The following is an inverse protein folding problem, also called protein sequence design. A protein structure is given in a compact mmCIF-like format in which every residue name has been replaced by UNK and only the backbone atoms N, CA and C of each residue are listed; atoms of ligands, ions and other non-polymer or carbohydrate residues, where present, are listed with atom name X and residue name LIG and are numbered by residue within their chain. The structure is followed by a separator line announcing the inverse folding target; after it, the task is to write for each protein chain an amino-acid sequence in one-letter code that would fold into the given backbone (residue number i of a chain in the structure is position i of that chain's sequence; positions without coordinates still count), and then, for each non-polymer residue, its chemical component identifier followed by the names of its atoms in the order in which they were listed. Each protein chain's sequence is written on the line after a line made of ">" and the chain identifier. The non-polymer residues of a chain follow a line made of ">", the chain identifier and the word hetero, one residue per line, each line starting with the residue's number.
data_IF_840976737635
#
_entry.id   IF_840976737635
#
_cell.length_a   1.000
_cell.length_b   1.000
_cell.length_c   1.000
_cell.angle_alpha   90.00
_cell.angle_beta   90.00
_cell.angle_gamma   90.00
#
_symmetry.space_group_name_H-M   'P 1'
#
loop_
_entity.id
_entity.type
_entity.pdbx_description
1 polymer ?
#
# COMPACT_ATOMS: atom_id res chain seq x y z
N UNK A 1 22.18 8.05 -9.17
CA UNK A 1 21.93 7.05 -8.97
C UNK A 1 20.19 6.80 -8.50
N UNK A 2 19.35 6.28 -8.92
CA UNK A 2 17.49 6.66 -8.60
C UNK A 2 17.29 6.71 -7.28
N UNK A 3 16.70 7.87 -6.39
CA UNK A 3 16.46 6.95 -5.31
C UNK A 3 15.47 7.41 -5.08
N UNK A 4 14.35 6.08 -5.14
CA UNK A 4 12.70 5.93 -5.12
C UNK A 4 12.45 6.15 -3.73
N UNK A 5 11.06 7.01 -3.60
CA UNK A 5 10.82 7.51 -2.55
C UNK A 5 9.00 7.34 -3.03
N UNK A 6 8.21 7.48 -2.32
CA UNK A 6 6.60 6.94 -2.19
C UNK A 6 6.26 8.43 -1.41
N UNK A 7 5.10 9.43 -2.23
CA UNK A 7 4.14 9.91 -1.60
C UNK A 7 2.53 9.29 -1.19
N UNK A 8 2.14 9.41 -0.40
CA UNK A 8 0.71 8.60 0.03
C UNK A 8 -0.10 10.39 0.28
N UNK A 9 -0.89 10.54 -0.56
CA UNK A 9 -2.34 11.23 -0.07
C UNK A 9 -3.03 10.84 0.48
N UNK A 10 -3.38 11.41 2.03
CA UNK A 10 -4.43 11.34 2.65
C UNK A 10 -5.72 11.25 2.84
N UNK A 11 -5.58 13.22 2.01
CA UNK A 11 -6.72 13.36 1.65
C UNK A 11 -7.70 13.01 0.54
N UNK A 12 -6.73 11.51 -0.60
CA UNK A 12 -7.43 10.92 -1.54
C UNK A 12 -7.55 9.62 -1.12
N UNK A 13 -7.13 9.36 0.26
CA UNK A 13 -7.23 7.98 0.36
C UNK A 13 -8.70 7.48 1.04
N UNK A 14 -9.24 6.85 0.45
CA UNK A 14 -10.65 6.72 0.91
C UNK A 14 -10.89 5.33 1.71
N UNK A 15 -9.40 4.66 2.14
CA UNK A 15 -9.61 3.49 3.33
C UNK A 15 -9.69 2.02 2.14
N UNK A 16 -9.90 1.93 1.28
CA UNK A 16 -10.53 0.63 0.24
C UNK A 16 -9.79 -0.44 0.89
N UNK A 17 -8.61 -0.51 0.92
CA UNK A 17 -7.76 -1.76 1.37
C UNK A 17 -6.84 -2.11 -0.12
N UNK A 18 -7.60 -2.04 -0.93
CA UNK A 18 -6.99 -2.26 -2.63
C UNK A 18 -5.38 -1.70 -2.68
N UNK A 19 -4.96 -1.78 -2.15
CA UNK A 19 -3.02 -1.66 -1.79
C UNK A 19 -2.57 -2.31 -0.88
N UNK A 20 -3.45 -2.81 0.55
CA UNK A 20 -2.98 -3.75 1.02
C UNK A 20 -3.00 -5.54 0.33
N UNK A 21 -4.09 -5.59 -0.22
CA UNK A 21 -4.51 -7.18 -0.87
C UNK A 21 -3.66 -7.17 -2.27
N UNK A 22 -3.39 -6.13 -3.02
CA UNK A 22 -2.63 -6.31 -4.14
C UNK A 22 -0.91 -6.31 -3.55
N UNK A 23 -0.56 -5.72 -2.35
CA UNK A 23 0.52 -5.64 -2.16
C UNK A 23 0.76 -7.19 -1.80
N UNK A 24 -0.06 -7.95 -0.77
CA UNK A 24 -0.41 -9.33 -0.78
C UNK A 24 0.08 -10.52 -1.90
N UNK A 25 -0.80 -9.66 -2.79
CA UNK A 25 -1.33 -11.14 -4.12
C UNK A 25 0.48 -10.87 -4.59
N UNK A 26 0.93 -9.58 -4.90
CA UNK A 26 2.23 -9.33 -5.94
C UNK A 26 3.37 -9.82 -5.52
N UNK A 27 3.34 -10.03 -4.01
CA UNK A 27 4.49 -10.08 -3.04
C UNK A 27 4.15 -11.05 -2.37
N UNK A 28 3.67 -12.28 -2.33
CA UNK A 28 3.03 -13.90 -2.13
C UNK A 28 3.53 -13.59 -0.42
N UNK A 29 2.42 -12.82 0.23
CA UNK A 29 2.98 -12.14 1.46
C UNK A 29 1.74 -13.23 1.93
N UNK A 30 2.65 -13.99 3.27
CA UNK A 30 1.34 -15.25 3.56
C UNK A 30 0.33 -14.83 4.47
N UNK A 31 -0.82 -15.34 4.60
CA UNK A 31 -1.89 -15.73 5.05
C UNK A 31 -1.61 -14.91 6.95
N UNK A 32 -2.32 -14.08 7.19
CA UNK A 32 -2.47 -13.70 8.26
C UNK A 32 -1.74 -12.27 8.41
N UNK A 33 -0.90 -12.02 7.37
CA UNK A 33 0.26 -11.05 7.64
C UNK A 33 0.19 -9.95 6.12
N UNK A 34 0.39 -8.80 6.30
CA UNK A 34 0.03 -7.87 5.76
C UNK A 34 1.60 -6.30 5.61
N UNK A 35 2.23 -6.09 5.14
CA UNK A 35 3.12 -5.39 4.61
C UNK A 35 3.01 -4.09 4.28
N UNK A 36 1.93 -3.72 3.78
CA UNK A 36 0.77 -2.61 3.57
C UNK A 36 -0.56 -2.65 4.22
N UNK A 37 -0.45 -1.75 5.07
CA UNK A 37 -2.04 -1.32 6.22
C UNK A 37 -2.77 -0.71 6.16
N UNK A 38 -3.88 -0.16 6.15
CA UNK A 38 -4.44 1.32 6.08
C UNK A 38 -5.18 1.05 7.38
N UNK A 39 -4.45 2.06 8.52
CA UNK A 39 -5.41 2.21 9.58
C UNK A 39 -5.81 3.28 9.52
N UNK A 40 -7.36 3.17 10.14
CA UNK A 40 -7.94 4.02 10.74
C UNK A 40 -7.44 5.08 11.91
N UNK A 41 -7.22 6.50 11.61
CA UNK A 41 -7.49 7.15 12.59
C UNK A 41 -8.51 8.06 13.39
N UNK A 42 -8.06 7.90 14.98
CA UNK A 42 -9.05 8.57 15.77
C UNK A 42 -10.25 7.47 16.65
N UNK A 43 -10.92 6.54 15.43
CA UNK A 43 -11.94 5.52 15.74
C UNK A 43 -11.12 4.54 16.52
N UNK A 44 -12.09 3.68 17.39
CA UNK A 44 -12.14 2.58 18.14
C UNK A 44 -11.55 1.45 17.18
N UNK A 45 -11.99 1.20 16.22
CA UNK A 45 -11.80 -0.01 15.82
C UNK A 45 -11.50 1.18 14.00
N UNK A 46 -11.03 -0.19 13.46
CA UNK A 46 -10.88 -0.20 11.71
C UNK A 46 -12.22 0.36 10.81
N UNK A 47 -12.45 1.20 10.18
CA UNK A 47 -13.30 1.90 9.27
C UNK A 47 -14.24 2.43 10.44
N UNK A 48 -13.83 2.60 11.65
CA UNK A 48 -14.94 4.07 12.47
C UNK A 48 -14.51 5.44 12.43
N UNK A 49 -15.38 6.44 12.32
CA UNK A 49 -14.99 7.47 12.86
C UNK A 49 -14.79 8.40 13.96
N UNK A 50 -13.70 8.90 13.97
CA UNK A 50 -13.76 9.59 15.33
C UNK A 50 -14.62 10.65 15.73
N UNK A 51 -14.44 11.36 16.83
CA UNK A 51 -15.58 12.37 17.19
C UNK A 51 -16.90 11.74 18.26
N UNK A 52 -17.87 12.71 18.15
CA UNK A 52 -19.19 12.06 19.02
C UNK A 52 -20.17 13.04 17.36
N UNK A 53 -20.83 11.95 17.84
CA UNK A 53 -22.45 12.12 17.05
C UNK A 53 -23.36 12.76 18.12
N UNK A 54 -24.55 13.81 17.64
CA UNK A 54 -24.59 15.02 18.45
C UNK A 54 -26.17 14.01 18.67
N UNK A 55 -26.33 14.45 20.01
CA UNK A 55 -27.69 14.22 20.59
C UNK A 55 -28.62 14.41 20.09
N UNK A 56 -29.09 15.98 19.54
CA UNK A 56 -29.76 16.90 19.19
C UNK A 56 -29.77 16.47 17.96
N UNK A 57 -29.21 15.37 17.13
CA UNK A 57 -29.00 15.64 15.85
C UNK A 57 -28.83 16.70 14.88
N UNK A 58 -28.18 17.78 15.31
CA UNK A 58 -27.09 18.80 14.80
C UNK A 58 -26.04 17.71 13.46
N UNK A 59 -25.42 18.66 13.04
CA UNK A 59 -24.16 18.84 13.13
C UNK A 59 -22.81 18.26 13.48
N UNK A 60 -22.48 16.73 13.62
CA UNK A 60 -21.50 16.38 14.58
C UNK A 60 -20.09 16.68 14.40
N UNK A 61 -19.03 15.80 14.74
CA UNK A 61 -17.80 16.18 14.67
C UNK A 61 -17.05 14.84 14.24
N UNK A 62 -18.04 14.25 13.47
CA UNK A 62 -17.89 13.04 13.17
C UNK A 62 -16.29 12.95 11.78
N UNK A 63 -15.33 12.61 12.02
CA UNK A 63 -13.62 12.68 11.27
C UNK A 63 -13.08 11.42 11.38
N UNK A 64 -13.52 11.05 9.57
CA UNK A 64 -12.62 9.90 9.49
C UNK A 64 -11.46 9.74 8.40
N UNK A 65 -10.20 9.31 8.74
CA UNK A 65 -9.07 9.73 8.29
C UNK A 65 -8.05 8.33 8.20
N UNK A 66 -7.34 8.09 7.16
CA UNK A 66 -6.97 6.89 7.28
C UNK A 66 -5.52 6.76 6.92
N UNK A 67 -4.65 6.35 7.70
CA UNK A 67 -2.96 6.45 7.61
C UNK A 67 -2.53 5.00 6.90
N UNK A 68 -2.49 4.54 5.36
CA UNK A 68 -1.77 3.82 4.89
C UNK A 68 -0.50 4.02 5.34
N UNK A 69 0.06 2.81 5.52
CA UNK A 69 1.79 2.08 6.82
C UNK A 69 1.58 0.92 6.02
N UNK A 70 3.07 1.30 5.58
CA UNK A 70 4.09 -0.01 4.71
C UNK A 70 5.84 0.61 5.22
N UNK A 71 6.34 -0.35 4.66
CA UNK A 71 8.06 0.41 5.44
C UNK A 71 8.09 1.24 4.39
N UNK A 72 9.29 2.34 5.18
CA UNK A 72 9.48 3.93 4.63
C UNK A 72 10.45 3.83 4.19
N UNK A 73 11.28 2.77 4.38
CA UNK A 73 12.69 2.52 2.95
C UNK A 73 13.34 3.66 3.73
N UNK A 74 13.56 3.93 5.07
CA UNK A 74 14.51 4.88 5.35
C UNK A 74 15.58 4.87 4.76
N UNK A 75 16.48 6.38 4.63
CA UNK A 75 17.89 6.52 4.57
C UNK A 75 18.57 6.42 5.67
N UNK A 76 18.19 6.46 6.71
CA UNK A 76 19.14 6.17 8.22
C UNK A 76 18.52 5.19 8.93
N UNK A 77 18.64 3.88 8.26
CA UNK A 77 17.50 2.52 8.68
C UNK A 77 18.41 2.41 9.76
N UNK A 78 17.24 1.96 10.67
CA UNK A 78 17.78 1.37 12.26
C UNK A 78 17.66 0.08 11.89
N UNK A 79 17.24 -0.51 11.11
CA UNK A 79 16.65 -1.87 11.01
C UNK A 79 17.87 -2.60 10.30
N UNK A 80 18.75 -2.00 9.14
CA UNK A 80 19.93 -2.23 8.27
C UNK A 80 20.85 -2.71 9.63
N UNK A 81 21.31 -1.04 10.45
CA UNK A 81 22.28 -1.13 11.65
C UNK A 81 22.36 -2.40 12.52
N UNK A 82 21.23 -3.02 13.00
CA UNK A 82 21.19 -3.95 14.25
C UNK A 82 21.17 -4.94 13.53
N UNK A 83 21.15 -5.46 12.49
CA UNK A 83 21.31 -7.01 12.10
C UNK A 83 22.71 -7.62 11.89
N UNK A 84 22.82 -8.32 13.09
CA UNK A 84 23.88 -8.99 13.10
C UNK A 84 24.84 -9.61 12.07
N UNK A 85 24.39 -10.30 11.04
CA UNK A 85 24.50 -10.94 9.69
C UNK A 85 24.17 -10.02 8.49
N UNK A 86 24.07 -8.70 8.47
CA UNK A 86 23.92 -8.23 7.08
C UNK A 86 22.81 -8.87 6.06
N UNK A 87 21.60 -9.24 6.57
CA UNK A 87 20.71 -9.85 5.82
C UNK A 87 19.92 -8.47 5.40
N UNK A 88 19.92 -7.19 6.07
CA UNK A 88 19.53 -6.16 5.63
C UNK A 88 20.35 -5.35 4.99
N UNK A 89 20.12 -4.45 4.12
CA UNK A 89 21.23 -3.99 3.52
C UNK A 89 20.08 -2.64 2.49
N UNK A 90 20.65 -1.52 2.24
CA UNK A 90 20.06 -0.40 0.86
C UNK A 90 20.58 -0.57 0.19
N UNK A 91 19.78 -1.07 -0.85
CA UNK A 91 20.32 -0.91 -2.44
C UNK A 91 21.16 0.42 -2.62
N UNK A 92 21.74 0.52 -3.79
CA UNK A 92 22.37 1.91 -4.71
C UNK A 92 21.23 2.39 -5.22
N UNK A 93 20.33 2.37 -5.70
CA UNK A 93 18.55 2.94 -5.74
C UNK A 93 17.67 3.39 -4.61
N UNK A 94 18.28 2.96 -3.04
CA UNK A 94 17.93 3.13 -1.65
C UNK A 94 16.64 2.31 -1.30
N UNK A 95 16.27 1.69 -2.21
CA UNK A 95 15.61 0.57 -1.63
C UNK A 95 16.15 -0.13 -0.35
N UNK A 96 15.77 -0.39 0.89
CA UNK A 96 16.09 -1.11 1.85
C UNK A 96 15.06 -2.16 1.32
N UNK A 97 16.14 -3.73 1.30
CA UNK A 97 16.22 -5.02 1.21
C UNK A 97 16.02 -5.72 2.23
N UNK A 98 15.88 -7.49 2.39
CA UNK A 98 16.42 -8.49 3.35
C UNK A 98 16.61 -9.42 1.85
N UNK A 99 17.82 -9.58 1.94
CA UNK A 99 18.57 -11.20 1.85
C UNK A 99 17.74 -12.31 2.44
N UNK A 100 16.63 -13.07 2.19
CA UNK A 100 16.03 -13.73 2.76
C UNK A 100 17.20 -15.22 3.37
N UNK A 101 18.37 -15.88 2.46
CA UNK A 101 19.09 -16.67 2.93
C UNK A 101 20.04 -16.29 3.72
N UNK A 102 20.24 -15.16 4.10
CA UNK A 102 21.00 -14.23 5.73
C UNK A 102 20.32 -14.58 6.40
N UNK A 103 19.08 -14.23 6.50
CA UNK A 103 18.72 -13.75 7.57
C UNK A 103 18.34 -15.16 8.46
N UNK A 104 18.48 -14.83 9.89
CA UNK A 104 18.59 -15.83 11.30
C UNK A 104 17.89 -16.06 11.64
N UNK A 105 16.74 -15.04 11.25
CA UNK A 105 15.23 -14.50 12.03
C UNK A 105 15.59 -14.45 13.90
N UNK A 106 16.92 -13.44 13.90
CA UNK A 106 16.73 -12.70 15.21
C UNK A 106 15.75 -11.97 15.50
N UNK A 107 15.17 -10.91 14.52
CA UNK A 107 13.97 -10.23 14.76
C UNK A 107 14.47 -9.08 15.23
N UNK A 108 15.72 -8.68 15.84
CA UNK A 108 16.23 -7.32 16.19
C UNK A 108 15.87 -6.00 15.28
N UNK A 109 15.67 -6.17 14.00
CA UNK A 109 15.34 -5.32 12.89
C UNK A 109 13.64 -5.40 13.09
N UNK A 110 12.72 -5.63 13.43
CA UNK A 110 11.60 -5.99 13.70
C UNK A 110 11.35 -4.71 15.47
N UNK A 111 12.42 -5.09 16.32
CA UNK A 111 12.51 -4.47 17.63
C UNK A 111 13.05 -2.79 17.05
N UNK A 112 13.96 -2.64 16.44
CA UNK A 112 14.46 -1.66 15.97
C UNK A 112 13.51 -0.34 14.69
N UNK A 113 12.76 -1.06 14.27
CA UNK A 113 11.74 -0.38 13.36
C UNK A 113 10.66 0.64 14.17
N UNK A 114 10.49 1.69 14.18
CA UNK A 114 9.83 2.62 14.67
C UNK A 114 8.15 2.28 13.92
N UNK A 115 8.27 1.77 12.77
CA UNK A 115 6.65 1.73 12.30
C UNK A 115 5.97 0.11 12.47
N UNK A 116 7.18 -0.17 12.73
CA UNK A 116 6.31 -1.57 12.99
C UNK A 116 6.30 -2.89 11.61
N UNK A 117 6.89 -2.23 10.33
CA UNK A 117 6.86 -2.31 9.23
C UNK A 117 7.22 -3.92 8.95
N UNK A 118 7.85 -4.59 9.40
CA UNK A 118 8.39 -5.82 9.77
C UNK A 118 7.38 -6.96 9.90
N UNK A 119 7.27 -8.14 9.51
CA UNK A 119 6.96 -9.21 9.64
C UNK A 119 7.60 -10.72 9.67
N UNK A 120 7.15 -11.29 10.53
CA UNK A 120 8.20 -12.55 10.76
C UNK A 120 7.44 -13.79 10.62
N UNK A 121 7.96 -14.66 9.69
CA UNK A 121 7.09 -15.84 9.18
C UNK A 121 7.72 -16.85 10.46
N UNK A 122 6.57 -17.04 11.29
CA UNK A 122 6.66 -18.00 12.80
C UNK A 122 6.34 -19.56 12.20
N UNK A 123 5.39 -19.46 11.24
CA UNK A 123 5.29 -21.02 10.97
C UNK A 123 5.19 -21.03 9.57
N UNK A 124 5.33 -22.88 8.71
CA UNK A 124 5.32 -22.78 7.46
C UNK A 124 4.03 -21.47 6.84
N UNK A 125 4.74 -20.56 5.80
CA UNK A 125 3.54 -19.93 5.31
C UNK A 125 2.89 -20.47 4.52
N UNK A 126 1.54 -20.25 4.99
CA UNK A 126 0.48 -20.72 4.26
C UNK A 126 0.09 -19.43 2.68
N UNK A 127 -0.56 -20.10 1.81
CA UNK A 127 -1.00 -19.27 0.64
C UNK A 127 -2.02 -19.46 0.06
N UNK A 128 -2.82 -18.16 -0.50
CA UNK A 128 -3.93 -19.29 -1.61
C UNK A 128 -3.95 -18.29 -2.68
N UNK A 129 -3.71 -18.95 -3.52
CA UNK A 129 -3.44 -20.60 -3.85
C UNK A 129 -2.59 -21.21 -3.21
N UNK A 130 -2.24 -22.87 -3.40
CA UNK A 130 -0.85 -22.95 -2.32
C UNK A 130 0.07 -22.91 -3.25
N UNK A 131 0.16 -22.66 -4.67
CA UNK A 131 1.43 -22.31 -5.39
C UNK A 131 1.70 -21.00 -5.02
N UNK A 132 1.12 -19.74 -4.20
CA UNK A 132 1.77 -18.71 -4.39
C UNK A 132 0.66 -17.99 -5.42
N UNK A 133 0.45 -17.10 -5.47
CA UNK A 133 -0.24 -15.84 -6.06
C UNK A 133 0.33 -14.55 -6.39
N UNK A 134 1.58 -14.52 -6.57
CA UNK A 134 2.67 -13.60 -6.62
C UNK A 134 3.77 -13.64 -7.32
N UNK A 135 4.54 -12.69 -7.72
CA UNK A 135 5.44 -13.06 -9.14
C UNK A 135 6.93 -12.73 -8.27
N UNK A 136 6.88 -13.35 -6.61
CA UNK A 136 8.19 -13.35 -6.28
C UNK A 136 8.23 -14.17 -5.60
N UNK A 137 9.36 -15.61 -5.14
CA UNK A 137 9.56 -16.48 -4.07
C UNK A 137 9.03 -16.74 -3.41
N UNK A 138 8.30 -17.50 -2.40
CA UNK A 138 7.71 -17.54 -1.08
C UNK A 138 8.63 -18.19 -0.22
N UNK A 139 8.08 -16.91 1.02
CA UNK A 139 10.04 -17.02 2.12
C UNK A 139 9.53 -18.08 3.00
N UNK A 140 10.88 -18.60 3.30
CA UNK A 140 10.29 -19.91 4.32
C UNK A 140 10.33 -19.38 5.55
N UNK A 141 9.49 -20.02 6.38
CA UNK A 141 9.01 -20.29 8.05
C UNK A 141 11.02 -19.19 8.38
N UNK A 142 10.89 -18.58 9.33
CA UNK A 142 11.96 -18.20 10.31
C UNK A 142 12.83 -17.36 9.98
N UNK A 143 12.04 -16.01 8.75
CA UNK A 143 12.66 -15.05 8.07
C UNK A 143 11.79 -14.21 8.24
N UNK A 144 12.34 -13.08 8.42
CA UNK A 144 11.41 -11.21 8.20
C UNK A 144 11.31 -10.73 6.85
N UNK A 145 10.10 -10.36 6.98
CA UNK A 145 9.65 -9.63 5.62
C UNK A 145 9.30 -8.45 5.72
N UNK A 146 9.38 -7.43 4.74
CA UNK A 146 8.71 -5.96 4.90
C UNK A 146 8.41 -5.88 3.24
N UNK A 147 7.57 -4.74 2.86
CA UNK A 147 7.34 -4.04 1.68
C UNK A 147 8.78 -4.00 1.67
N UNK A 148 9.52 -3.76 -0.02
CA UNK A 148 10.61 -4.30 -0.88
C UNK A 148 9.88 -3.10 -1.95
N UNK A 149 9.08 -1.67 -1.89
CA UNK A 149 8.87 -0.69 -2.77
C UNK A 149 8.79 -1.93 -4.40
N UNK A 150 8.18 -3.68 -4.59
CA UNK A 150 8.00 -4.54 -5.24
C UNK A 150 8.91 -4.19 -5.93
N UNK A 151 10.69 -4.59 -5.23
CA UNK A 151 12.08 -4.31 -5.90
C UNK A 151 11.76 -5.16 -7.54
N UNK A 152 10.89 -6.10 -7.58
CA UNK A 152 11.03 -6.68 -9.26
C UNK A 152 10.37 -6.26 -10.16
N UNK A 153 9.45 -5.52 -9.95
CA UNK A 153 8.46 -4.58 -10.24
C UNK A 153 9.65 -3.06 -11.05
N UNK A 154 10.00 -3.04 -9.90
CA UNK A 154 10.95 -1.23 -10.47
C UNK A 154 12.19 -2.08 -11.08
N UNK A 155 13.01 -3.45 -11.20
CA UNK A 155 13.56 -3.69 -11.99
C UNK A 155 13.49 -3.33 -13.78
N UNK A 156 12.31 -4.27 -13.90
CA UNK A 156 11.54 -4.09 -15.19
C UNK A 156 10.69 -2.49 -15.40
N UNK A 157 10.95 -1.55 -14.53
CA UNK A 157 10.65 -0.48 -15.09
C UNK A 157 8.91 -0.50 -14.64
N UNK A 158 8.29 -1.07 -13.86
CA UNK A 158 7.12 -0.93 -13.36
C UNK A 158 6.69 -0.12 -12.46
N UNK A 159 5.68 0.19 -12.04
CA UNK A 159 5.36 1.05 -10.55
C UNK A 159 4.74 0.09 -9.70
N UNK A 160 5.16 0.18 -8.54
CA UNK A 160 4.62 -1.01 -7.16
C UNK A 160 3.06 -1.41 -7.11
N UNK A 161 2.91 -2.98 -7.68
CA UNK A 161 1.61 -3.23 -7.15
C UNK A 161 0.69 -2.26 -6.45
N UNK A 162 0.82 -1.94 -5.48
CA UNK A 162 0.00 -1.16 -4.48
C UNK A 162 0.07 0.66 -5.28
N UNK A 163 0.65 1.10 -6.27
CA UNK A 163 0.55 2.68 -6.84
C UNK A 163 -0.56 2.18 -7.73
N UNK A 164 -0.08 1.43 -8.85
CA UNK A 164 -1.22 1.08 -10.08
C UNK A 164 -2.50 0.38 -9.56
N UNK A 165 -2.75 -0.48 -8.45
CA UNK A 165 -4.12 -0.67 -8.22
C UNK A 165 -4.76 0.00 -7.13
N UNK A 166 -4.12 1.52 -7.00
CA UNK A 166 -5.06 2.84 -5.57
C UNK A 166 -6.08 3.08 -6.71
N UNK A 167 -7.24 2.45 -6.68
CA UNK A 167 -8.60 3.71 -6.92
C UNK A 167 -8.90 5.14 -7.30
N UNK A 168 -8.01 5.22 -5.91
CA UNK A 168 -8.27 6.93 -5.57
C UNK A 168 -6.60 7.87 -6.14
N UNK A 169 -5.64 7.03 -6.94
CA UNK A 169 -4.68 7.37 -7.19
C UNK A 169 -3.58 7.89 -6.04
N UNK A 170 -3.97 7.92 -4.45
CA UNK A 170 -3.69 7.94 -3.58
C UNK A 170 -1.62 8.08 -3.61
N UNK A 171 -1.21 6.97 -4.26
CA UNK A 171 0.32 6.70 -3.74
C UNK A 171 0.78 7.16 -4.93
N UNK A 172 2.28 7.66 -5.33
CA UNK A 172 2.67 8.57 -6.02
C UNK A 172 4.21 7.59 -5.56
N UNK A 173 4.77 6.78 -6.98
CA UNK A 173 6.22 6.63 -6.51
C UNK A 173 6.82 7.13 -7.42
N UNK A 174 8.09 7.21 -7.53
CA UNK A 174 9.04 8.00 -8.14
C UNK A 174 10.73 8.16 -7.28
N UNK A 175 11.56 8.71 -8.44
CA UNK A 175 12.75 9.37 -8.26
C UNK A 175 12.50 10.45 -7.27
N UNK A 176 13.34 10.37 -5.82
CA UNK A 176 13.18 11.98 -5.07
C UNK A 176 14.21 12.47 -5.52
N UNK A 177 15.23 11.53 -6.08
CA UNK A 177 16.78 12.58 -6.89
C UNK A 177 16.29 13.80 -7.83
N UNK A 178 15.21 13.30 -8.57
CA UNK A 178 14.89 13.89 -10.28
C UNK A 178 14.20 14.96 -10.15
N UNK A 179 14.56 15.95 -9.74
CA UNK A 179 13.12 17.21 -9.56
C UNK A 179 11.84 17.44 -10.96
N UNK A 180 12.30 16.72 -11.66
CA UNK A 180 11.35 16.85 -12.79
C UNK A 180 10.00 15.92 -12.65
N UNK A 181 10.10 14.47 -11.89
CA UNK A 181 9.50 13.43 -11.37
C UNK A 181 8.19 13.94 -10.55
N UNK A 182 6.80 12.86 -10.64
CA UNK A 182 5.82 13.47 -10.04
C UNK A 182 6.16 13.47 -8.44
N UNK A 183 6.62 12.45 -8.00
CA UNK A 183 6.92 12.85 -6.72
C UNK A 183 8.10 14.03 -5.81
N UNK A 184 8.89 14.45 -6.22
CA UNK A 184 9.43 15.19 -6.29
C UNK A 184 8.48 16.64 -6.41
N UNK A 185 7.97 16.97 -7.48
CA UNK A 185 6.96 17.85 -7.71
C UNK A 185 5.62 17.69 -6.80
N UNK A 186 4.72 16.89 -6.20
CA UNK A 186 4.47 16.80 -5.11
C UNK A 186 5.09 17.29 -3.98
N UNK A 187 5.92 17.04 -3.55
CA UNK A 187 6.64 17.20 -2.06
C UNK A 187 6.91 18.53 -2.06
N UNK A 188 7.30 19.28 -3.35
CA UNK A 188 7.38 20.72 -3.82
C UNK A 188 6.24 21.84 -3.46
N UNK A 189 5.06 21.14 -4.14
CA UNK A 189 4.14 21.83 -3.86
C UNK A 189 2.82 21.87 -2.65
N UNK A 190 2.84 20.35 -2.16
CA UNK A 190 1.83 20.58 -1.44
C UNK A 190 2.41 20.13 0.02
N UNK A 191 1.91 20.43 1.42
CA UNK A 191 2.00 20.47 2.64
C UNK A 191 2.59 18.81 2.75
N UNK A 192 3.59 18.28 3.02
CA UNK A 192 3.65 17.09 3.31
C UNK A 192 4.50 16.87 4.80
N UNK A 193 4.26 15.91 5.51
CA UNK A 193 5.23 15.26 6.31
C UNK A 193 5.68 13.79 6.17
N UNK A 194 6.68 13.96 7.29
CA UNK A 194 7.14 12.03 7.35
C UNK A 194 6.66 11.63 8.96
N UNK A 195 6.38 10.27 8.91
CA UNK A 195 6.40 9.59 9.68
C UNK A 195 7.57 9.64 10.53
N UNK A 196 7.11 9.96 12.36
CA UNK A 196 7.84 9.85 13.47
C UNK A 196 9.52 10.66 13.26
N UNK A 197 9.36 12.08 12.39
CA UNK A 197 10.56 12.43 11.93
C UNK A 197 11.69 12.82 13.71
N UNK A 198 11.38 12.50 14.85
CA UNK A 198 11.78 12.95 15.66
C UNK A 198 12.61 11.92 15.89
N UNK A 199 12.54 10.81 15.35
CA UNK A 199 13.44 9.29 15.58
C UNK A 199 14.45 9.65 14.59
N UNK A 200 14.41 10.51 13.60
CA UNK A 200 15.63 10.88 12.63
C UNK A 200 16.44 9.73 11.59
N UNK A 201 15.30 8.77 11.36
CA UNK A 201 15.51 7.65 10.67
C UNK A 201 15.75 8.17 9.14
N UNK A 202 15.22 9.09 8.73
CA UNK A 202 14.59 10.11 7.68
C UNK A 202 13.70 8.98 6.77
N UNK A 203 12.60 8.89 6.49
CA UNK A 203 12.09 8.28 5.85
C UNK A 203 11.96 8.22 4.44
N UNK A 204 11.58 7.83 3.54
CA UNK A 204 11.79 8.47 1.79
C UNK A 204 9.90 8.35 1.56
N UNK A 205 9.18 7.60 2.56
CA UNK A 205 7.30 8.49 2.48
C UNK A 205 7.44 9.21 2.94
N UNK A 206 6.82 9.98 2.38
CA UNK A 206 6.30 11.19 2.71
C UNK A 206 4.31 11.18 2.38
N UNK A 207 3.95 12.06 3.50
CA UNK A 207 2.47 12.22 3.77
C UNK A 207 1.85 13.34 3.45
N UNK A 208 1.06 13.46 2.33
CA UNK A 208 0.13 14.66 2.47
C UNK A 208 -0.88 15.07 2.94
N UNK A 209 -1.28 16.02 3.89
CA UNK A 209 -2.33 16.31 4.78
C UNK A 209 -2.26 17.86 4.63
N UNK A 210 -3.82 18.13 4.07
CA UNK A 210 -4.43 19.60 3.92
C UNK A 210 -5.05 19.32 2.54
N UNK A 211 -3.96 19.74 1.65
CA UNK A 211 -5.22 20.10 -0.04
C UNK A 211 -5.00 18.92 -0.88
N UNK A 212 -6.26 18.09 -0.86
CA UNK A 212 -6.27 17.66 -1.82
C UNK A 212 -5.36 17.53 -3.00
N UNK A 213 -4.42 16.84 -3.46
CA UNK A 213 -3.83 16.79 -4.87
C UNK A 213 -4.46 16.18 -6.15
N UNK A 214 -4.50 16.60 -7.27
CA UNK A 214 -4.69 15.79 -8.46
C UNK A 214 -5.04 14.31 -8.39
N UNK A 215 -4.04 13.69 -7.65
CA UNK A 215 -3.22 12.51 -7.72
C UNK A 215 -2.44 12.17 -9.26
N UNK A 216 -2.23 10.85 -9.04
CA UNK A 216 -1.06 10.62 -10.56
C UNK A 216 -2.24 9.51 -11.28
N UNK A 217 -2.85 9.53 -12.25
CA UNK A 217 -3.52 8.83 -12.90
C UNK A 217 -2.72 7.87 -13.19
N UNK A 218 -3.07 6.73 -13.36
CA UNK A 218 -2.71 5.35 -13.60
C UNK A 218 -3.02 5.08 -14.78
N UNK A 219 -2.43 5.46 -15.71
CA UNK A 219 -2.82 5.50 -17.41
C UNK A 219 -2.15 3.82 -18.03
N UNK A 220 -0.69 3.41 -17.11
CA UNK A 220 -0.19 2.23 -17.38
C UNK A 220 0.27 1.32 -15.92
N UNK A 221 0.87 0.43 -16.34
CA UNK A 221 1.21 0.12 -14.76
C UNK A 221 3.24 0.45 -15.14
N UNK A 222 3.43 1.27 -15.76
CA UNK A 222 5.08 1.39 -16.20
C UNK A 222 5.08 2.79 -15.27
N UNK A 223 6.67 2.97 -14.57
CA UNK A 223 7.06 4.00 -14.25
C UNK A 223 7.20 5.20 -15.10
N UNK A 224 6.87 6.21 -14.62
CA UNK A 224 7.15 7.45 -15.00
C UNK A 224 8.10 7.80 -15.81
N UNK A 225 9.27 7.33 -15.52
CA UNK A 225 10.59 7.68 -16.32
C UNK A 225 10.32 6.42 -17.38
N UNK A 226 9.24 5.37 -18.00
CA UNK A 226 9.59 4.91 -18.84
C UNK A 226 8.22 5.47 -19.84
N UNK A 227 7.84 6.82 -19.61
CA UNK A 227 6.46 7.19 -20.44
C UNK A 227 6.64 8.43 -21.03
N UNK A 228 6.37 8.59 -21.93
CA UNK A 228 6.65 9.93 -23.18
C UNK A 228 6.19 10.31 -22.78
N UNK A 229 4.94 10.79 -21.95
CA UNK A 229 4.22 12.35 -21.46
C UNK A 229 3.03 11.81 -20.80
N UNK A 230 2.95 12.03 -19.49
CA UNK A 230 1.74 11.32 -18.72
C UNK A 230 2.03 12.11 -17.03
N UNK A 231 2.56 13.53 -17.19
CA UNK A 231 2.89 13.65 -15.40
C UNK A 231 1.35 14.52 -15.27
N UNK A 232 1.00 14.63 -14.48
CA UNK A 232 -0.40 15.55 -14.47
C UNK A 232 -0.09 16.70 -14.35
N UNK A 233 0.84 17.04 -14.74
CA UNK A 233 1.45 18.42 -14.68
C UNK A 233 1.97 18.95 -16.10
N UNK A 234 1.84 18.03 -17.08
CA UNK A 234 2.12 17.74 -18.40
C UNK A 234 1.02 19.29 -18.96
N UNK A 235 1.60 20.43 -19.59
CA UNK A 235 0.65 21.61 -19.86
C UNK A 235 -0.57 20.84 -20.84
N UNK A 236 -1.72 20.98 -20.20
CA UNK A 236 -2.82 21.18 -21.14
C UNK A 236 -3.15 20.01 -22.06
N UNK A 237 -4.05 19.25 -21.29
CA UNK A 237 -5.32 18.53 -22.18
C UNK A 237 -6.28 18.46 -20.98
N UNK A 238 -7.36 18.72 -21.18
CA UNK A 238 -8.30 18.25 -20.56
C UNK A 238 -9.17 16.57 -21.24
N UNK A 239 -8.98 16.41 -21.84
CA UNK A 239 -9.02 15.00 -22.00
C UNK A 239 -8.38 13.88 -21.46
N UNK A 240 -9.07 13.83 -20.01
CA UNK A 240 -9.38 12.32 -19.60
C UNK A 240 -9.59 10.93 -20.57
N UNK A 241 -8.23 10.52 -21.04
CA UNK A 241 -8.87 9.54 -22.48
C UNK A 241 -9.89 8.46 -21.33
N UNK A 242 -11.69 8.77 -21.37
CA UNK A 242 -12.44 7.87 -21.45
C UNK A 242 -11.91 6.72 -22.23
N UNK A 243 -11.79 5.68 -21.56
CA UNK A 243 -11.60 4.52 -21.67
C UNK A 243 -12.47 4.16 -22.76
N UNK A 244 -12.40 3.81 -23.77
CA UNK A 244 -13.33 3.15 -24.74
C UNK A 244 -12.57 1.61 -24.62
N UNK A 245 -13.71 1.17 -24.36
CA UNK A 245 -13.57 -0.43 -24.05
C UNK A 245 -13.41 -0.77 -25.58
N UNK A 246 -12.83 -0.92 -25.84
CA UNK A 246 -12.46 -1.99 -27.26
C UNK A 246 -13.41 -3.57 -27.05
N UNK A 247 -14.94 -2.80 -26.89
CA UNK A 247 -15.63 -4.51 -27.35
C UNK A 247 -15.30 -5.67 -28.23
N UNK A 248 -14.03 -6.16 -27.75
CA UNK A 248 -14.23 -7.61 -28.37
C UNK A 248 -15.39 -8.28 -28.09
N UNK A 249 -16.10 -8.45 -28.95
CA UNK A 249 -17.20 -9.14 -28.85
C UNK A 249 -17.05 -10.78 -28.80
N UNK A 250 -18.33 -10.91 -27.61
CA UNK A 250 -18.45 -12.31 -27.32
C UNK A 250 -19.44 -12.90 -27.25
N UNK A 251 -19.80 -13.71 -28.66
CA UNK A 251 -21.51 -13.78 -28.60
C UNK A 251 -22.28 -14.40 -27.79
N UNK A 252 -23.00 -13.83 -26.81
CA UNK A 252 -23.79 -14.44 -25.75
C UNK A 252 -25.20 -15.14 -26.41
N UNK A 253 -24.65 -16.14 -26.48
CA UNK A 253 -25.95 -16.75 -27.35
C UNK A 253 -27.05 -16.99 -25.60
N UNK A 254 -28.08 -16.39 -25.61
CA UNK A 254 -29.16 -15.81 -24.50
C UNK A 254 -30.01 -17.48 -24.64
N UNK A 255 -29.85 -17.95 -23.29
CA UNK A 255 -30.55 -19.35 -22.93
C UNK A 255 -31.02 -18.76 -21.49
N UNK A 256 -32.24 -18.26 -21.45
CA UNK A 256 -32.97 -17.98 -20.33
C UNK A 256 -33.62 -19.42 -19.58
N UNK A 257 -32.83 -19.01 -18.56
CA UNK A 257 -32.90 -20.21 -17.03
C UNK A 257 -33.35 -19.10 -16.35
N UNK A 258 -35.06 -19.33 -15.91
CA UNK A 258 -35.96 -18.82 -14.91
C UNK A 258 -35.65 -19.50 -13.82
N UNK A 259 -35.35 -18.42 -12.54
CA UNK A 259 -34.82 -19.16 -11.16
C UNK A 259 -35.92 -18.79 -10.85
N UNK A 260 -36.63 -19.57 -9.97
CA UNK A 260 -38.20 -19.23 -9.11
C UNK A 260 -37.55 -19.08 -7.60
N UNK A 261 -38.25 -18.00 -7.44
CA UNK A 261 -37.62 -17.71 -6.13
C UNK A 261 -37.49 -18.55 -4.88
N UNK A 262 -36.34 -18.85 -4.12
CA UNK A 262 -36.26 -18.86 -2.89
C UNK A 262 -36.08 -17.67 -1.78
N UNK A 263 -36.90 -18.10 -0.66
CA UNK A 263 -36.03 -16.64 0.78
C UNK A 263 -35.15 -17.04 0.66
N UNK A 264 -33.90 -15.90 0.69
CA UNK A 264 -32.40 -15.76 1.35
C UNK A 264 -32.92 -16.23 3.13
N UNK A 265 -32.36 -16.56 3.47
CA UNK A 265 -32.78 -16.25 5.41
C UNK A 265 -31.77 -15.93 5.82
N UNK A 266 -32.10 -14.44 6.27
CA UNK A 266 -31.35 -13.91 7.17
C UNK A 266 -30.60 -14.42 8.52
N UNK A 267 -29.19 -14.40 8.45
CA UNK A 267 -29.19 -15.70 9.52
C UNK A 267 -29.72 -14.25 11.10
N UNK A 268 -30.11 -14.81 11.84
CA UNK A 268 -30.15 -13.86 13.10
C UNK A 268 -28.87 -14.14 13.90
N UNK A 269 -28.81 -12.67 15.11
CA UNK A 269 -27.55 -13.14 16.15
C UNK A 269 -27.73 -13.60 17.15
N UNK A 270 -26.71 -14.35 16.90
CA UNK A 270 -27.08 -15.32 18.31
C UNK A 270 -26.96 -14.57 20.20
N UNK A 271 -27.90 -15.45 20.73
CA UNK A 271 -28.25 -15.04 22.42
C UNK A 271 -26.42 -15.49 23.08
N UNK A 272 -26.33 -14.62 23.89
CA UNK A 272 -25.48 -15.22 24.76
C UNK A 272 -26.62 -15.94 26.00
N UNK A 273 -25.97 -16.91 26.27
CA UNK A 273 -26.48 -17.12 26.97
C UNK A 273 -25.21 -17.26 28.08
N UNK A 274 -25.07 -16.58 29.26
CA UNK A 274 -24.82 -16.86 30.78
C UNK A 274 -25.04 -17.88 31.47
N UNK A 275 -24.65 -18.49 31.66
CA UNK A 275 -24.22 -19.44 32.93
C UNK A 275 -23.59 -18.68 34.48
N UNK A 276 -23.99 -18.24 35.25
CA UNK A 276 -23.42 -18.16 36.47
C UNK A 276 -23.96 -16.85 37.10
#
# INVERSE_FOLDING_TARGET
>A
MTNYGLVIDQERCIGCQACAVSCKQENNVPMGQFWNRVLTEGGEKMDTPSGGYPEDGGSGSLDMQYQPTACQHCENAPCVKVCPVNATYTRDDGIVEIDYDKCIGCRYCMAACPYNARVFNWDEPEHMPEEGTGDVEARPQGVVEKCTFCSHRVEDGLDPACVVNCPADARIFGDLDDETSTVSKYINEYETDQLLEDRGTKPKTHYISGEMSPGRPQTSDKMESELDDVSPWSDGDDDVPSKEADSVGSESSSSSHSVEGGEIPYATPAKSGGDD
#
